data_IF_444400662603
#
_entry.id   IF_444400662603
#
_cell.length_a   1.000
_cell.length_b   1.000
_cell.length_c   1.000
_cell.angle_alpha   90.00
_cell.angle_beta   90.00
_cell.angle_gamma   90.00
#
_symmetry.space_group_name_H-M   'P 1'
#
loop_
_entity.id
_entity.type
_entity.pdbx_description
1 polymer ?
#
# COMPACT_ATOMS: atom_id res chain seq x y z
N UNK A 1 11.98 18.42 11.55
CA UNK A 1 11.25 16.89 11.65
C UNK A 1 10.49 17.07 10.16
N UNK A 2 10.96 15.99 9.37
CA UNK A 2 10.23 15.79 7.50
C UNK A 2 8.75 16.14 8.12
N UNK A 3 7.79 16.71 7.94
CA UNK A 3 6.28 17.04 8.16
C UNK A 3 5.61 15.03 7.29
N UNK A 4 5.57 14.11 8.31
CA UNK A 4 5.39 13.43 7.98
C UNK A 4 3.88 13.53 7.53
N UNK A 5 3.33 13.37 6.58
CA UNK A 5 2.08 13.27 5.57
C UNK A 5 1.58 11.50 5.19
N UNK A 6 0.64 11.13 6.38
CA UNK A 6 0.53 10.08 6.02
C UNK A 6 -0.55 9.88 4.87
N UNK A 7 -1.11 11.45 4.45
CA UNK A 7 -2.03 11.03 3.12
C UNK A 7 -1.13 12.68 2.49
N UNK A 8 -0.78 12.12 1.03
CA UNK A 8 -1.35 12.90 -0.32
C UNK A 8 -2.00 13.09 -1.38
N UNK A 9 -1.94 14.38 -0.97
CA UNK A 9 -3.66 14.33 -2.08
C UNK A 9 -3.52 13.89 -3.48
N UNK A 10 -1.93 14.39 -4.41
CA UNK A 10 -1.34 14.03 -5.69
C UNK A 10 -1.11 12.67 -5.96
N UNK A 11 -0.76 12.15 -4.94
CA UNK A 11 -0.28 10.55 -4.73
C UNK A 11 -1.40 9.94 -5.10
N UNK A 12 -2.50 10.04 -4.19
CA UNK A 12 -3.70 9.48 -4.24
C UNK A 12 -5.14 9.80 -5.48
N UNK A 13 -4.68 10.66 -6.03
CA UNK A 13 -5.46 10.94 -6.91
C UNK A 13 -4.36 10.73 -8.71
N UNK A 14 -3.18 9.96 -8.62
CA UNK A 14 -2.29 10.24 -9.62
C UNK A 14 -1.86 8.67 -9.91
N UNK A 15 -1.92 8.10 -8.75
CA UNK A 15 -1.98 6.49 -8.51
C UNK A 15 -2.61 5.54 -9.46
N UNK A 16 -2.08 5.01 -10.36
CA UNK A 16 -2.31 3.62 -11.36
C UNK A 16 -2.80 2.97 -10.82
N UNK A 17 -2.68 2.00 -9.64
CA UNK A 17 -3.05 1.17 -8.86
C UNK A 17 -4.26 1.62 -7.27
N UNK A 18 -5.36 0.19 -7.80
CA UNK A 18 -6.06 1.06 -6.68
C UNK A 18 -5.74 0.16 -5.28
N UNK A 19 -4.85 -0.71 -5.51
CA UNK A 19 -4.36 -1.46 -4.31
C UNK A 19 -3.73 -0.51 -2.82
N UNK A 20 -3.08 0.28 -3.34
CA UNK A 20 -2.14 1.08 -2.43
C UNK A 20 -3.36 2.43 -2.04
N UNK A 21 -4.22 2.87 -2.96
CA UNK A 21 -5.35 3.89 -2.61
C UNK A 21 -6.43 3.19 -1.40
N UNK A 22 -6.78 1.77 -1.81
CA UNK A 22 -7.35 1.38 -0.77
C UNK A 22 -7.03 0.73 0.25
N UNK A 23 -5.64 0.65 0.63
CA UNK A 23 -5.15 0.43 1.47
C UNK A 23 -5.00 1.48 2.75
N UNK A 24 -4.39 2.60 2.03
CA UNK A 24 -4.56 3.86 2.30
C UNK A 24 -5.86 4.70 3.04
N UNK A 25 -6.97 4.31 2.12
CA UNK A 25 -7.89 4.57 2.84
C UNK A 25 -8.43 4.11 4.26
N UNK A 26 -8.40 2.57 4.24
CA UNK A 26 -8.55 1.58 5.14
C UNK A 26 -7.59 2.03 6.40
N UNK A 27 -6.19 2.45 6.06
CA UNK A 27 -5.45 2.80 7.82
C UNK A 27 -6.12 4.47 7.52
N UNK A 28 -6.55 5.29 7.22
CA UNK A 28 -7.04 6.29 7.59
C UNK A 28 -8.26 6.39 8.37
N UNK A 29 -8.91 5.32 8.04
CA UNK A 29 -10.79 5.00 8.46
C UNK A 29 -10.23 4.37 9.84
N UNK A 30 -9.36 3.47 10.22
CA UNK A 30 -9.16 3.46 11.49
C UNK A 30 -8.40 4.34 12.42
N UNK A 31 -7.44 4.67 11.72
CA UNK A 31 -7.00 6.38 12.42
C UNK A 31 -7.82 7.31 12.78
N UNK A 32 -8.42 7.40 12.28
CA UNK A 32 -10.10 8.57 12.71
C UNK A 32 -10.97 7.75 13.63
N UNK A 33 -10.83 6.59 13.33
CA UNK A 33 -11.95 5.86 14.22
C UNK A 33 -11.66 6.07 15.61
N UNK A 34 -9.98 5.61 15.78
CA UNK A 34 -9.51 5.47 17.43
C UNK A 34 -9.00 6.88 18.06
N UNK A 35 -9.34 7.97 16.98
CA UNK A 35 -9.24 9.16 17.36
C UNK A 35 -10.88 9.71 17.76
N UNK A 36 -11.70 9.07 17.77
CA UNK A 36 -13.26 9.11 18.05
C UNK A 36 -13.89 10.11 16.43
N UNK A 37 -13.68 9.92 15.32
CA UNK A 37 -13.62 10.64 14.49
C UNK A 37 -14.72 9.77 13.42
N UNK A 38 -15.45 8.60 14.07
CA UNK A 38 -16.57 7.80 13.84
C UNK A 38 -17.27 8.07 12.51
N UNK A 39 -17.77 8.87 12.47
CA UNK A 39 -18.56 9.57 10.94
C UNK A 39 -17.64 9.39 9.94
N UNK A 40 -16.72 10.15 9.92
CA UNK A 40 -15.36 10.23 8.80
C UNK A 40 -14.72 8.79 8.56
N UNK A 41 -14.85 8.23 9.46
CA UNK A 41 -14.47 6.44 9.17
C UNK A 41 -15.38 5.78 8.42
N UNK A 42 -16.96 6.04 9.19
CA UNK A 42 -17.88 5.61 7.91
C UNK A 42 -18.09 6.41 6.80
N UNK A 43 -17.77 7.24 6.46
CA UNK A 43 -17.76 7.89 5.62
C UNK A 43 -16.75 7.39 4.32
N UNK A 44 -15.66 7.24 4.72
CA UNK A 44 -14.62 6.63 3.98
C UNK A 44 -15.25 4.74 3.99
N UNK A 45 -15.17 4.36 4.95
CA UNK A 45 -15.97 2.84 4.64
C UNK A 45 -16.59 2.96 3.10
N UNK A 46 -17.98 3.47 3.27
CA UNK A 46 -18.84 3.83 2.76
C UNK A 46 -19.02 3.88 1.44
N UNK A 47 -17.23 5.04 1.09
CA UNK A 47 -17.06 5.18 0.18
C UNK A 47 -16.00 4.31 -1.07
N UNK A 48 -15.27 3.37 -0.25
CA UNK A 48 -14.29 2.18 -0.94
C UNK A 48 -15.88 1.46 -1.11
N UNK A 49 -17.01 1.18 0.07
CA UNK A 49 -17.74 -0.24 -0.72
C UNK A 49 -19.34 0.52 -1.28
N UNK A 50 -18.95 1.22 -1.90
CA UNK A 50 -20.34 1.80 -2.62
C UNK A 50 -19.99 1.64 -4.03
N UNK A 51 -19.09 1.20 -4.28
CA UNK A 51 -18.89 0.38 -5.91
C UNK A 51 -19.10 -0.71 -5.75
N UNK A 52 -18.02 -1.54 -4.90
CA UNK A 52 -18.53 -3.05 -5.01
C UNK A 52 -18.72 -3.39 -3.13
N UNK A 53 -18.79 -4.17 -2.74
CA UNK A 53 -18.41 -5.31 -1.38
C UNK A 53 -18.08 -6.22 -1.44
N UNK A 54 -17.28 -6.78 -1.72
CA UNK A 54 -16.07 -8.38 -2.00
C UNK A 54 -15.90 -8.60 -0.47
N UNK A 55 -16.06 -9.74 0.03
CA UNK A 55 -15.52 -10.46 1.28
C UNK A 55 -14.33 -9.57 1.66
N UNK A 56 -13.14 -9.37 0.42
CA UNK A 56 -11.99 -9.30 0.57
C UNK A 56 -12.29 -7.56 1.18
N UNK A 57 -12.93 -6.84 0.77
CA UNK A 57 -13.46 -5.25 0.98
C UNK A 57 -13.34 -5.41 2.58
N UNK A 58 -14.75 -6.16 3.07
CA UNK A 58 -15.54 -6.07 4.30
C UNK A 58 -14.28 -6.80 5.47
N UNK A 59 -13.63 -7.82 4.61
CA UNK A 59 -12.27 -8.51 5.84
C UNK A 59 -11.45 -7.20 6.04
N UNK A 60 -11.10 -6.00 5.48
CA UNK A 60 -10.01 -5.03 5.63
C UNK A 60 -10.89 -3.93 6.50
N UNK A 61 -12.12 -3.90 6.61
CA UNK A 61 -12.68 -3.14 7.92
C UNK A 61 -13.50 -3.94 8.67
N UNK A 62 -13.06 -4.98 9.07
CA UNK A 62 -13.35 -6.51 9.91
C UNK A 62 -13.82 -5.31 11.54
N UNK A 63 -12.51 -4.67 11.86
CA UNK A 63 -12.37 -4.04 13.09
C UNK A 63 -13.34 -2.95 13.49
N UNK A 64 -13.24 -2.14 11.99
CA UNK A 64 -14.30 -0.81 12.15
C UNK A 64 -15.72 -1.26 12.58
N UNK A 65 -16.05 -1.83 12.28
CA UNK A 65 -17.31 -3.08 12.95
C UNK A 65 -17.94 -2.56 14.07
N UNK A 66 -16.56 -2.46 14.95
CA UNK A 66 -16.55 -2.55 16.51
C UNK A 66 -17.15 -1.23 17.04
N UNK A 67 -16.79 -0.27 16.26
CA UNK A 67 -17.05 1.68 16.04
C UNK A 67 -17.82 1.38 15.57
N UNK A 68 -19.07 0.70 15.06
CA UNK A 68 -19.84 1.56 14.04
C UNK A 68 -20.90 0.72 14.78
N UNK A 69 -20.70 -0.17 15.71
CA UNK A 69 -21.74 -1.07 16.61
C UNK A 69 -21.80 -0.15 17.42
N UNK A 70 -20.81 0.53 17.99
CA UNK A 70 -20.81 1.18 19.80
C UNK A 70 -21.21 2.64 19.39
N UNK A 71 -21.44 3.15 18.16
CA UNK A 71 -22.08 4.60 18.06
C UNK A 71 -23.23 4.30 17.38
N UNK A 72 -23.59 3.07 16.85
CA UNK A 72 -25.02 2.60 15.96
C UNK A 72 -25.34 3.11 14.54
N UNK A 73 -23.53 3.69 13.88
CA UNK A 73 -23.49 4.52 13.00
C UNK A 73 -22.96 3.48 11.63
N UNK A 74 -23.58 2.67 10.88
CA UNK A 74 -23.09 1.43 10.06
C UNK A 74 -23.00 2.37 8.82
N UNK A 75 -22.26 2.23 8.14
CA UNK A 75 -22.03 2.29 6.50
C UNK A 75 -23.76 1.50 5.97
N UNK A 76 -24.32 2.26 5.24
CA UNK A 76 -25.31 1.25 4.38
C UNK A 76 -24.91 0.17 3.97
N UNK A 77 -23.72 0.11 2.91
CA UNK A 77 -23.26 -0.93 2.30
C UNK A 77 -23.38 -2.53 2.89
N UNK A 78 -22.54 -2.31 4.99
CA UNK A 78 -22.98 -3.70 5.55
C UNK A 78 -24.20 -4.12 5.54
N UNK A 79 -24.43 -5.17 5.49
CA UNK A 79 -25.71 -5.86 5.45
C UNK A 79 -26.35 -5.68 6.93
N UNK A 80 -27.55 -5.55 7.27
CA UNK A 80 -28.11 -5.96 8.40
C UNK A 80 -27.77 -7.14 8.89
N UNK A 81 -27.67 -8.45 8.68
CA UNK A 81 -27.01 -9.40 9.06
C UNK A 81 -25.86 -9.70 9.39
N UNK A 82 -24.87 -8.90 9.35
CA UNK A 82 -23.57 -7.97 9.25
C UNK A 82 -23.27 -7.56 10.44
N UNK A 83 -24.44 -7.12 10.83
CA UNK A 83 -24.39 -5.81 11.98
C UNK A 83 -25.10 -6.51 13.32
N UNK A 84 -25.07 -7.87 13.60
CA UNK A 84 -25.48 -8.68 14.34
C UNK A 84 -24.26 -9.19 15.86
N UNK A 85 -24.51 -9.44 17.21
CA UNK A 85 -24.13 -8.98 18.56
C UNK A 85 -22.95 -10.43 17.87
N UNK A 86 -23.78 -11.79 16.54
CA UNK A 86 -23.56 -13.14 16.69
C UNK A 86 -21.87 -12.74 15.54
N UNK A 87 -22.34 -11.92 14.58
CA UNK A 87 -21.54 -11.54 13.80
C UNK A 87 -19.85 -10.65 14.16
N UNK A 88 -20.34 -10.04 15.37
CA UNK A 88 -19.60 -9.47 16.06
C UNK A 88 -18.06 -10.10 16.79
N UNK A 89 -19.01 -11.12 17.14
CA UNK A 89 -18.05 -12.47 17.83
C UNK A 89 -17.62 -13.24 17.59
N UNK A 90 -17.61 -13.33 16.35
CA UNK A 90 -17.20 -14.64 14.96
C UNK A 90 -15.44 -13.85 14.65
N UNK A 91 -15.67 -12.23 14.95
CA UNK A 91 -14.28 -11.45 14.65
C UNK A 91 -12.94 -12.11 15.33
N UNK A 92 -12.30 -12.90 14.97
CA UNK A 92 -11.39 -12.97 15.42
C UNK A 92 -10.04 -12.12 15.78
N UNK A 93 -9.89 -12.37 17.00
CA UNK A 93 -8.84 -11.15 17.18
C UNK A 93 -7.80 -12.06 17.88
N UNK A 94 -6.49 -11.67 17.11
CA UNK A 94 -5.86 -12.74 18.17
C UNK A 94 -4.87 -11.61 19.40
N UNK A 95 -5.06 -12.29 20.42
CA UNK A 95 -5.01 -11.70 21.57
C UNK A 95 -3.06 -12.45 21.65
N UNK A 96 -2.53 -11.50 23.02
CA UNK A 96 -0.79 -12.20 22.90
C UNK A 96 -1.10 -12.95 24.17
N UNK A 97 -0.60 -14.43 23.26
CA UNK A 97 -1.00 -15.47 24.18
C UNK A 97 0.12 -16.01 24.38
N UNK A 98 1.09 -15.57 24.45
CA UNK A 98 2.80 -16.32 24.79
C UNK A 98 3.15 -15.23 26.08
N UNK A 99 2.56 -14.93 26.96
CA UNK A 99 2.94 -14.05 28.45
C UNK A 99 3.87 -15.33 29.13
N UNK A 100 3.88 -16.83 28.52
CA UNK A 100 4.53 -18.01 29.51
C UNK A 100 3.04 -18.84 30.65
N UNK A 101 3.70 -19.57 31.13
CA UNK A 101 2.91 -21.09 31.32
C UNK A 101 2.01 -20.69 32.22
N UNK A 102 2.23 -19.33 32.79
CA UNK A 102 1.22 -19.01 34.27
C UNK A 102 0.44 -18.13 34.06
N UNK A 103 -0.31 -18.22 32.97
CA UNK A 103 -1.31 -16.96 32.29
C UNK A 103 -2.64 -17.11 32.82
N UNK A 104 -3.62 -18.63 32.87
CA UNK A 104 -4.59 -18.56 33.23
C UNK A 104 -5.05 -18.31 34.92
N UNK A 105 -3.91 -17.83 35.87
CA UNK A 105 -4.17 -17.71 37.08
C UNK A 105 -3.77 -16.53 37.30
N UNK A 106 -3.32 -15.39 36.50
CA UNK A 106 -3.09 -14.02 36.94
C UNK A 106 -4.33 -13.34 37.48
N UNK A 107 -4.16 -12.59 38.35
CA UNK A 107 -5.49 -11.29 38.30
C UNK A 107 -4.94 -10.34 37.56
N UNK A 108 -6.05 -9.48 36.92
CA UNK A 108 -6.18 -8.33 35.82
C UNK A 108 -5.23 -7.16 36.06
N UNK A 109 -4.72 -7.17 37.38
CA UNK A 109 -3.27 -6.10 38.10
C UNK A 109 -2.30 -7.11 37.54
N UNK A 110 -2.45 -8.15 37.72
CA UNK A 110 -0.62 -8.54 37.55
C UNK A 110 -0.51 -8.29 36.11
N UNK A 111 -2.26 -9.16 35.43
CA UNK A 111 -1.65 -9.36 33.98
C UNK A 111 -1.77 -7.91 33.11
N UNK A 112 -2.13 -6.61 33.79
CA UNK A 112 -1.74 -5.31 33.56
C UNK A 112 -0.73 -4.80 33.08
N UNK A 113 0.22 -5.22 34.54
CA UNK A 113 2.00 -4.88 34.99
C UNK A 113 2.51 -5.73 33.66
N UNK A 114 1.95 -7.25 33.22
CA UNK A 114 2.94 -7.78 32.35
C UNK A 114 2.63 -7.26 30.75
N UNK A 115 1.43 -6.77 30.51
CA UNK A 115 1.36 -6.34 29.15
C UNK A 115 2.28 -5.15 29.11
N UNK A 116 2.38 -3.88 30.25
CA UNK A 116 2.82 -2.83 30.42
C UNK A 116 4.43 -3.08 30.24
N UNK A 117 4.94 -4.14 30.83
CA UNK A 117 6.56 -4.23 31.26
C UNK A 117 6.54 -5.09 29.30
N UNK A 118 6.14 -5.85 28.90
CA UNK A 118 5.69 -6.38 27.38
C UNK A 118 5.90 -5.07 26.39
N UNK A 119 5.21 -4.15 26.47
CA UNK A 119 4.71 -2.92 25.91
C UNK A 119 6.03 -1.59 25.67
N UNK A 120 6.89 -1.73 27.16
CA UNK A 120 7.98 -1.20 27.10
C UNK A 120 8.89 -0.96 25.91
N UNK A 121 8.91 0.24 25.45
CA UNK A 121 10.30 0.33 24.15
C UNK A 121 11.63 -0.61 24.53
N UNK A 122 11.84 -1.33 24.08
CA UNK A 122 13.24 -2.24 23.76
C UNK A 122 13.96 -1.47 22.66
N UNK A 123 15.22 -1.87 22.46
CA UNK A 123 16.21 -1.83 21.02
C UNK A 123 15.47 -2.19 19.89
N UNK A 124 15.21 -1.24 19.05
CA UNK A 124 15.37 -1.13 17.56
C UNK A 124 15.92 -2.32 16.60
N UNK A 125 16.54 -3.02 17.23
CA UNK A 125 17.58 -3.91 16.87
C UNK A 125 16.83 -5.76 17.38
N UNK A 126 15.98 -5.68 17.76
CA UNK A 126 14.88 -6.50 18.43
C UNK A 126 14.29 -7.12 17.12
N UNK A 127 14.02 -8.75 17.19
CA UNK A 127 13.20 -9.61 16.07
C UNK A 127 11.88 -9.03 15.84
N UNK A 128 11.39 -9.08 14.64
CA UNK A 128 10.07 -8.75 14.05
C UNK A 128 8.85 -9.73 15.02
N UNK A 129 9.07 -10.71 15.45
CA UNK A 129 7.69 -11.16 15.94
C UNK A 129 7.27 -10.53 17.47
N UNK A 130 8.62 -10.25 18.29
CA UNK A 130 9.04 -9.84 19.21
C UNK A 130 8.16 -8.07 19.29
N UNK A 131 8.27 -7.46 18.26
CA UNK A 131 7.86 -6.25 18.09
C UNK A 131 6.32 -6.28 18.05
N UNK A 132 5.49 -7.23 17.14
CA UNK A 132 4.32 -7.58 17.12
C UNK A 132 3.61 -8.04 18.53
N UNK A 133 3.93 -8.64 18.75
CA UNK A 133 3.88 -9.17 20.57
C UNK A 133 3.76 -7.93 21.59
N UNK A 134 4.66 -6.70 21.36
CA UNK A 134 4.71 -4.88 21.80
C UNK A 134 3.37 -4.89 21.75
N UNK A 135 3.27 -4.30 20.19
CA UNK A 135 2.10 -3.44 19.78
C UNK A 135 0.67 -4.49 19.64
N UNK A 136 0.53 -5.24 19.96
CA UNK A 136 -0.30 -6.05 20.13
C UNK A 136 -0.75 -6.27 22.04
N UNK A 137 0.41 -5.95 22.73
CA UNK A 137 0.17 -5.79 24.50
C UNK A 137 -0.36 -4.47 24.69
N UNK A 138 -0.42 -3.43 23.89
CA UNK A 138 -1.05 -2.03 23.99
C UNK A 138 -2.34 -2.41 24.03
N UNK A 139 -3.10 -2.93 22.73
CA UNK A 139 -4.12 -2.88 22.81
C UNK A 139 -4.98 -3.63 24.03
N UNK A 140 -3.76 -5.17 24.19
CA UNK A 140 -4.48 -5.79 25.70
C UNK A 140 -4.58 -5.36 26.70
N UNK A 141 -3.74 -4.12 27.04
CA UNK A 141 -3.42 -3.65 28.52
C UNK A 141 -4.70 -2.56 28.53
N UNK A 142 -4.56 -1.90 27.25
CA UNK A 142 -6.13 -0.41 26.97
C UNK A 142 -7.39 -1.79 28.39
N UNK A 143 -7.76 -2.46 27.08
CA UNK A 143 -8.60 -3.69 27.61
C UNK A 143 -8.69 -4.54 28.80
N UNK A 144 -7.53 -4.35 29.79
CA UNK A 144 -7.44 -5.07 30.87
C UNK A 144 -7.76 -3.29 31.99
N UNK A 145 -7.34 -2.33 31.28
CA UNK A 145 -7.25 -1.09 32.43
C UNK A 145 -8.63 -0.83 32.21
N UNK A 146 -9.44 -0.81 30.94
CA UNK A 146 -10.68 -0.56 31.03
C UNK A 146 -11.73 -0.96 31.83
N UNK A 147 -11.83 -2.42 31.74
CA UNK A 147 -12.12 -3.93 32.51
C UNK A 147 -12.04 -3.23 34.35
N UNK A 148 -11.02 -3.39 34.76
CA UNK A 148 -10.72 -2.45 35.96
C UNK A 148 -10.71 -1.60 36.45
N UNK A 149 -11.02 -0.30 35.68
CA UNK A 149 -11.67 0.57 36.22
C UNK A 149 -13.55 0.72 36.04
N UNK A 150 -13.95 -0.24 35.10
CA UNK A 150 -15.50 -0.71 35.13
C UNK A 150 -15.81 -1.57 36.77
N UNK A 151 -14.85 -2.19 37.45
CA UNK A 151 -15.18 -2.46 38.25
C UNK A 151 -15.79 -1.48 39.68
N UNK A 152 -15.29 -0.40 39.29
CA UNK A 152 -15.57 0.98 40.51
C UNK A 152 -16.36 2.00 39.83
N UNK A 153 -17.03 1.68 38.58
CA UNK A 153 -17.98 2.84 38.09
C UNK A 153 -18.58 2.10 36.83
N UNK A 154 -19.39 2.55 36.24
CA UNK A 154 -20.37 2.46 34.76
C UNK A 154 -19.97 3.65 33.92
N UNK A 155 -19.40 5.11 34.56
CA UNK A 155 -19.26 6.18 33.52
C UNK A 155 -17.72 6.28 33.09
N UNK A 156 -17.63 6.52 31.48
CA UNK A 156 -16.97 6.31 30.57
C UNK A 156 -15.92 7.70 31.28
N UNK A 157 -16.25 8.77 31.52
CA UNK A 157 -15.76 10.11 31.87
C UNK A 157 -14.70 9.04 32.96
N UNK A 158 -14.99 8.05 34.25
CA UNK A 158 -14.41 7.96 35.27
C UNK A 158 -13.77 7.31 35.04
N UNK A 159 -13.72 6.20 34.03
CA UNK A 159 -13.33 5.16 33.34
C UNK A 159 -11.87 6.15 32.46
N UNK A 160 -12.41 7.03 31.62
CA UNK A 160 -11.18 7.66 31.01
C UNK A 160 -10.10 8.60 31.96
N UNK A 161 -10.71 9.04 33.40
CA UNK A 161 -10.20 9.41 34.45
C UNK A 161 -9.26 8.54 35.18
N UNK A 162 -9.10 7.40 35.16
CA UNK A 162 -8.32 6.44 35.64
C UNK A 162 -7.16 6.57 35.64
N UNK A 163 -6.02 6.45 36.36
CA UNK A 163 -4.56 6.34 36.14
C UNK A 163 -4.29 5.35 35.57
N UNK A 164 -4.68 4.17 35.36
CA UNK A 164 -4.23 2.95 34.74
C UNK A 164 -4.55 3.40 33.13
N UNK A 165 -6.11 3.84 32.99
CA UNK A 165 -6.40 4.23 31.71
C UNK A 165 -5.56 5.06 30.78
N UNK A 166 -5.31 5.84 31.66
CA UNK A 166 -4.20 7.75 31.39
C UNK A 166 -2.89 6.89 31.00
N UNK A 167 -2.59 6.02 31.41
CA UNK A 167 -1.23 5.36 31.60
C UNK A 167 -1.15 4.93 30.42
N UNK A 168 -1.98 4.01 29.78
CA UNK A 168 -1.87 3.06 28.62
C UNK A 168 -2.15 3.98 27.57
N UNK A 169 -3.49 5.10 27.63
CA UNK A 169 -3.38 6.05 26.62
C UNK A 169 -2.10 6.35 26.17
N UNK A 170 -1.77 6.68 26.98
CA UNK A 170 -0.29 7.86 26.74
C UNK A 170 1.07 7.00 26.13
N UNK A 171 0.82 5.91 26.85
CA UNK A 171 1.59 4.66 25.85
C UNK A 171 1.45 4.77 24.46
N UNK A 172 0.65 4.34 24.06
CA UNK A 172 -0.39 4.33 23.00
C UNK A 172 0.26 5.47 22.38
N UNK A 173 -0.32 6.63 22.96
CA UNK A 173 -0.06 7.96 21.85
C UNK A 173 1.95 8.13 22.08
N UNK A 174 2.64 7.67 22.63
CA UNK A 174 4.28 7.34 22.68
C UNK A 174 4.28 6.71 21.19
N UNK A 175 3.62 5.56 20.56
CA UNK A 175 4.12 4.39 20.16
C UNK A 175 3.02 4.38 18.85
N UNK A 176 2.18 5.37 18.87
CA UNK A 176 1.19 5.56 17.49
C UNK A 176 1.88 5.24 16.54
N UNK A 177 3.31 5.96 16.08
CA UNK A 177 4.15 5.87 14.68
C UNK A 177 4.37 4.35 14.62
N UNK A 178 4.59 3.73 15.53
CA UNK A 178 4.91 2.31 15.40
C UNK A 178 4.07 1.26 14.92
N UNK A 179 4.70 0.52 14.09
CA UNK A 179 3.73 -0.74 12.89
C UNK A 179 2.92 -1.00 13.69
N UNK A 180 1.67 -1.81 13.55
CA UNK A 180 0.46 -1.66 13.94
C UNK A 180 -0.59 -1.72 15.29
N UNK A 181 0.68 -0.68 15.81
CA UNK A 181 -0.19 -0.30 17.37
C UNK A 181 -1.67 0.16 17.05
N UNK A 182 -2.19 1.27 15.65
CA UNK A 182 -3.23 1.38 15.94
C UNK A 182 -4.11 0.52 15.47
N UNK A 183 -3.82 -0.36 14.55
CA UNK A 183 -4.43 -2.19 14.49
C UNK A 183 -4.94 -2.45 15.71
N UNK A 184 -3.60 -2.81 16.36
CA UNK A 184 -3.94 -4.00 17.50
C UNK A 184 -4.64 -3.13 18.23
N UNK A 185 -4.69 -1.93 18.63
CA UNK A 185 -5.84 -1.29 19.47
C UNK A 185 -6.99 -1.29 19.24
N UNK A 186 -7.67 -0.96 17.69
CA UNK A 186 -8.84 -1.21 17.24
C UNK A 186 -9.48 -2.40 16.81
N UNK A 187 -8.39 -3.54 16.95
CA UNK A 187 -9.09 -5.03 17.17
C UNK A 187 -9.38 -5.32 18.53
N UNK A 188 -9.41 -4.80 19.98
CA UNK A 188 -10.15 -5.06 20.81
C UNK A 188 -11.29 -4.66 20.59
N UNK A 189 -12.72 -5.53 21.18
CA UNK A 189 -13.70 -4.56 20.85
C UNK A 189 -13.78 -3.94 22.22
N UNK A 190 -13.24 -4.74 23.56
CA UNK A 190 -13.69 -4.19 24.78
C UNK A 190 -12.91 -2.12 24.63
N UNK A 191 -12.30 -2.28 24.06
CA UNK A 191 -11.55 -0.75 23.75
C UNK A 191 -12.33 0.23 23.30
N UNK A 192 -13.30 0.10 22.61
CA UNK A 192 -14.19 0.76 21.73
C UNK A 192 -15.33 1.77 22.38
N UNK A 193 -16.28 1.20 23.53
CA UNK A 193 -16.55 2.66 24.46
C UNK A 193 -16.13 3.08 24.54
N UNK A 194 -14.64 3.53 25.04
CA UNK A 194 -13.66 4.46 25.54
C UNK A 194 -13.09 5.08 24.33
N UNK A 195 -12.87 4.44 23.16
CA UNK A 195 -12.39 5.25 21.91
C UNK A 195 -13.28 5.72 21.22
N UNK A 196 -14.44 5.63 20.86
CA UNK A 196 -15.55 6.14 20.04
C UNK A 196 -16.00 7.56 20.95
N UNK A 197 -15.36 7.90 21.93
CA UNK A 197 -15.65 9.37 22.84
C UNK A 197 -14.88 10.28 22.51
N UNK A 198 -13.47 9.75 21.45
CA UNK A 198 -12.54 10.30 21.41
C UNK A 198 -11.19 10.68 22.69
N UNK A 199 -11.00 9.56 23.51
CA UNK A 199 -10.43 9.37 24.76
C UNK A 199 -9.24 9.64 24.34
N UNK A 200 -8.44 9.20 23.05
CA UNK A 200 -7.43 9.10 22.49
C UNK A 200 -7.04 10.36 22.12
N UNK A 201 -7.78 11.07 21.40
CA UNK A 201 -7.18 12.32 20.88
C UNK A 201 -7.81 13.44 21.96
N UNK A 202 -8.05 13.29 23.10
CA UNK A 202 -8.03 14.29 24.07
C UNK A 202 -6.61 14.01 24.86
N UNK A 203 -6.19 12.77 25.44
CA UNK A 203 -4.96 12.56 25.07
C UNK A 203 -3.57 12.90 24.34
N UNK A 204 -3.87 13.18 23.29
CA UNK A 204 -2.87 13.64 22.27
C UNK A 204 -3.03 14.86 22.08
N UNK A 205 -1.92 15.93 21.95
CA UNK A 205 -1.99 17.32 21.80
C UNK A 205 -2.62 17.59 20.58
N UNK A 206 -3.95 16.99 19.93
CA UNK A 206 -3.85 17.23 18.71
C UNK A 206 -4.99 18.20 18.10
N UNK A 207 -4.77 19.45 17.28
CA UNK A 207 -5.36 20.70 16.93
C UNK A 207 -6.49 19.75 16.42
N UNK A 208 -7.78 19.82 16.53
CA UNK A 208 -9.01 18.94 16.13
C UNK A 208 -9.55 19.87 15.06
N UNK A 209 -9.20 21.21 15.01
CA UNK A 209 -9.96 21.59 13.56
C UNK A 209 -8.78 21.45 12.48
N UNK A 210 -7.62 21.22 12.80
CA UNK A 210 -6.30 20.42 11.74
C UNK A 210 -7.19 19.10 11.23
N UNK A 211 -7.66 18.25 12.48
CA UNK A 211 -7.80 17.09 12.06
C UNK A 211 -9.62 16.64 11.13
N UNK A 212 -10.18 17.85 11.39
CA UNK A 212 -11.57 18.00 10.62
C UNK A 212 -10.91 18.37 9.26
N UNK A 213 -10.20 19.69 9.23
CA UNK A 213 -9.83 20.05 7.73
C UNK A 213 -9.64 19.01 7.03
N UNK A 214 -8.52 18.21 7.63
CA UNK A 214 -7.95 16.75 6.72
C UNK A 214 -8.91 15.69 6.51
N UNK A 215 -10.07 15.34 7.54
CA UNK A 215 -10.88 14.82 7.11
C UNK A 215 -11.64 15.15 6.12
N UNK A 216 -12.07 16.05 5.53
CA UNK A 216 -12.66 16.92 4.95
C UNK A 216 -11.95 16.42 3.56
N UNK A 217 -10.71 16.84 3.49
CA UNK A 217 -9.67 16.69 2.37
C UNK A 217 -9.48 15.68 1.79
N UNK A 218 -9.69 14.69 2.45
CA UNK A 218 -9.61 13.12 2.39
C UNK A 218 -10.50 12.40 1.99
N UNK A 219 -11.72 13.10 2.29
CA UNK A 219 -12.93 12.55 1.86
C UNK A 219 -13.48 13.08 0.55
N UNK A 220 -12.99 14.19 0.23
CA UNK A 220 -13.18 15.11 -1.17
C UNK A 220 -12.02 14.09 -2.02
N UNK A 221 -10.89 14.37 -1.91
CA UNK A 221 -10.11 13.03 -2.76
C UNK A 221 -9.95 12.36 -2.99
N UNK A 222 -10.84 10.90 -2.09
CA UNK A 222 -10.90 9.87 -2.50
C UNK A 222 -12.62 9.97 -3.10
N UNK A 223 -13.45 10.57 -2.98
CA UNK A 223 -14.74 11.19 -3.42
C UNK A 223 -14.74 11.64 -4.83
N UNK A 224 -13.69 12.04 -5.59
CA UNK A 224 -12.97 12.93 -6.69
C UNK A 224 -12.36 11.70 -7.66
N UNK A 225 -11.41 10.72 -6.55
CA UNK A 225 -11.01 9.55 -7.15
C UNK A 225 -11.80 8.73 -8.07
N UNK A 226 -12.94 8.35 -7.40
CA UNK A 226 -13.71 7.30 -7.36
C UNK A 226 -14.73 7.66 -8.73
N UNK A 227 -15.04 9.39 -8.22
CA UNK A 227 -15.93 9.63 -8.89
C UNK A 227 -15.51 9.82 -10.80
N UNK A 228 -14.23 11.02 -10.82
CA UNK A 228 -13.84 10.86 -12.01
C UNK A 228 -12.40 10.45 -12.43
N UNK A 229 -12.14 8.96 -11.54
CA UNK A 229 -10.75 8.39 -12.25
C UNK A 229 -9.84 8.96 -11.48
N UNK A 230 -8.78 8.67 -12.59
CA UNK A 230 -7.49 9.00 -11.82
C UNK A 230 -7.13 9.88 -12.78
N UNK A 231 -6.36 11.02 -12.39
CA UNK A 231 -5.64 12.28 -12.74
C UNK A 231 -4.07 11.34 -13.16
N UNK A 232 -3.88 12.37 -14.78
CA UNK A 232 -2.30 12.37 -14.84
C UNK A 232 -1.64 12.69 -14.24
N UNK A 233 -0.52 12.15 -13.67
CA UNK A 233 0.87 12.51 -13.03
C UNK A 233 1.46 13.70 -13.63
N UNK A 234 1.70 14.24 -13.03
CA UNK A 234 2.66 15.74 -13.54
C UNK A 234 3.75 14.93 -14.37
N UNK A 235 4.46 13.49 -13.91
CA UNK A 235 5.42 12.98 -14.43
C UNK A 235 4.73 12.20 -16.81
N UNK A 236 3.79 12.07 -16.30
CA UNK A 236 3.25 11.60 -17.77
C UNK A 236 3.08 12.68 -19.01
N UNK A 237 3.27 14.26 -18.26
CA UNK A 237 3.32 15.26 -20.00
C UNK A 237 4.69 15.61 -19.81
N UNK A 238 5.73 14.57 -19.27
CA UNK A 238 7.10 15.29 -19.89
C UNK A 238 7.61 13.77 -20.90
N UNK A 239 9.05 14.71 -21.76
CA UNK A 239 9.73 13.93 -22.60
C UNK A 239 10.17 12.48 -21.74
N UNK A 240 11.00 11.89 -22.59
CA UNK A 240 11.62 10.60 -21.98
C UNK A 240 12.74 11.29 -21.67
N UNK A 241 14.04 12.48 -22.45
CA UNK A 241 15.02 12.97 -21.81
C UNK A 241 14.98 13.77 -20.31
N UNK A 242 13.08 14.27 -20.22
CA UNK A 242 13.02 14.77 -19.24
C UNK A 242 12.96 13.62 -17.86
N UNK A 243 12.07 13.09 -17.81
CA UNK A 243 12.27 11.71 -16.92
C UNK A 243 13.26 11.03 -16.66
N UNK A 244 14.38 10.92 -18.10
CA UNK A 244 15.83 10.32 -17.24
C UNK A 244 16.85 11.63 -16.36
N UNK A 245 16.52 12.39 -16.90
CA UNK A 245 17.08 13.89 -16.31
C UNK A 245 16.92 14.34 -14.71
N UNK A 246 15.35 14.16 -14.77
CA UNK A 246 15.44 13.78 -13.17
C UNK A 246 15.15 13.03 -12.15
N UNK A 247 15.38 11.41 -13.16
CA UNK A 247 15.26 10.26 -12.54
C UNK A 247 17.40 10.55 -11.85
N UNK A 248 17.61 10.96 -12.85
CA UNK A 248 19.38 11.31 -11.86
C UNK A 248 19.19 12.12 -11.14
N UNK A 249 18.69 13.29 -10.93
CA UNK A 249 18.79 14.22 -10.45
C UNK A 249 18.38 13.75 -8.89
N UNK A 250 17.05 12.86 -8.75
CA UNK A 250 16.66 12.38 -7.85
C UNK A 250 17.34 11.41 -7.17
N UNK A 251 18.24 10.28 -7.96
CA UNK A 251 18.89 9.12 -7.84
C UNK A 251 20.15 9.71 -6.59
N UNK A 252 20.84 11.17 -7.53
CA UNK A 252 22.05 11.28 -6.78
C UNK A 252 22.36 12.32 -5.66
N UNK A 253 20.25 12.71 -5.52
CA UNK A 253 20.52 13.47 -4.01
C UNK A 253 19.65 12.88 -2.66
N UNK A 254 18.65 11.74 -3.12
CA UNK A 254 18.19 10.91 -2.80
C UNK A 254 18.76 9.51 -2.22
N UNK A 255 20.23 9.12 -2.48
CA UNK A 255 20.45 7.62 -2.41
C UNK A 255 21.92 7.61 -1.84
N UNK A 256 22.50 8.88 -1.19
CA UNK A 256 23.74 9.15 -0.64
C UNK A 256 24.05 8.17 0.44
N UNK A 257 23.13 8.21 1.19
CA UNK A 257 23.29 7.06 2.53
C UNK A 257 23.19 5.71 1.78
N UNK A 258 22.51 5.33 1.00
CA UNK A 258 22.89 3.74 0.07
C UNK A 258 24.01 3.31 -0.42
N UNK A 259 24.72 4.32 -1.39
CA UNK A 259 25.94 4.30 -2.11
C UNK A 259 26.92 4.29 -0.93
N UNK A 260 27.10 5.41 0.41
CA UNK A 260 27.88 4.92 1.44
C UNK A 260 27.72 3.74 1.91
N UNK A 261 26.53 3.34 2.10
CA UNK A 261 26.45 1.69 2.84
C UNK A 261 26.95 0.71 1.83
N UNK A 262 27.03 0.32 0.61
CA UNK A 262 27.53 -0.31 -0.02
C UNK A 262 29.41 -0.13 -0.56
N UNK A 263 29.33 1.17 -0.13
CA UNK A 263 30.90 1.58 -0.35
C UNK A 263 31.52 1.90 -1.73
N UNK A 264 30.34 2.45 -2.38
CA UNK A 264 30.40 2.82 -3.85
C UNK A 264 30.03 3.94 -3.91
N UNK A 265 31.10 5.05 -5.05
CA UNK A 265 30.85 6.52 -5.30
C UNK A 265 29.35 6.74 -6.04
N UNK A 266 28.58 7.48 -5.45
CA UNK A 266 27.73 7.86 -6.89
C UNK A 266 28.46 8.47 -8.04
N UNK A 267 27.55 7.80 -9.37
CA UNK A 267 28.05 7.72 -10.41
C UNK A 267 27.68 9.18 -11.25
N UNK A 268 29.17 9.80 -11.60
CA UNK A 268 28.96 11.13 -12.58
C UNK A 268 27.70 11.52 -13.44
N UNK A 269 27.51 10.29 -14.01
CA UNK A 269 26.46 10.66 -14.75
C UNK A 269 25.70 8.97 -14.81
N UNK A 270 24.28 8.75 -15.35
CA UNK A 270 23.85 7.84 -14.99
C UNK A 270 23.13 7.56 -16.80
N UNK A 271 23.19 8.43 -17.21
CA UNK A 271 23.71 8.44 -18.74
C UNK A 271 24.72 7.77 -19.15
N UNK A 272 24.48 6.79 -20.66
CA UNK A 272 25.20 6.31 -21.02
C UNK A 272 25.28 7.00 -22.54
N UNK A 273 26.53 6.14 -23.37
CA UNK A 273 26.12 7.29 -25.12
C UNK A 273 25.01 7.01 -25.75
N UNK A 274 24.16 8.15 -26.47
CA UNK A 274 23.02 7.24 -27.69
C UNK A 274 23.62 6.15 -28.91
N UNK A 275 22.65 5.43 -28.57
CA UNK A 275 22.38 3.78 -30.05
C UNK A 275 22.52 5.07 -30.93
N UNK A 276 23.15 4.58 -31.55
CA UNK A 276 22.51 4.71 -33.58
C UNK A 276 21.64 3.96 -34.07
N UNK A 277 21.14 4.57 -34.85
CA UNK A 277 20.33 4.01 -35.54
C UNK A 277 20.15 1.97 -35.89
N UNK A 278 21.41 2.26 -36.53
CA UNK A 278 22.21 1.03 -37.17
C UNK A 278 22.47 0.06 -35.84
N UNK A 279 22.90 0.63 -34.49
CA UNK A 279 22.37 -0.65 -33.09
C UNK A 279 21.21 -0.62 -33.06
N UNK A 280 20.49 0.09 -33.00
CA UNK A 280 19.19 -0.45 -32.56
C UNK A 280 18.41 -1.10 -33.82
N UNK A 281 18.49 -0.90 -35.53
CA UNK A 281 18.33 -1.69 -36.16
C UNK A 281 18.86 -3.21 -36.27
N UNK A 282 20.20 -3.59 -36.08
CA UNK A 282 20.43 -4.42 -35.32
C UNK A 282 19.86 -5.13 -34.39
N UNK A 283 19.78 -4.89 -33.36
CA UNK A 283 18.88 -5.15 -32.25
C UNK A 283 17.52 -5.80 -32.24
N UNK A 284 16.76 -4.96 -33.35
CA UNK A 284 15.46 -5.47 -34.06
C UNK A 284 15.72 -6.87 -34.53
N UNK A 285 17.00 -6.37 -35.53
CA UNK A 285 17.25 -8.20 -36.41
C UNK A 285 17.52 -9.16 -35.71
N UNK A 286 18.89 -9.00 -34.52
CA UNK A 286 18.68 -10.11 -33.64
C UNK A 286 17.21 -10.82 -33.45
N UNK A 287 16.77 -9.83 -32.86
CA UNK A 287 15.12 -10.09 -32.10
C UNK A 287 13.56 -10.56 -33.17
N UNK A 288 14.16 -10.33 -34.51
CA UNK A 288 13.25 -10.84 -35.59
C UNK A 288 12.29 -9.72 -35.46
N UNK A 289 12.36 -8.70 -34.51
CA UNK A 289 10.79 -7.79 -33.90
C UNK A 289 10.99 -6.32 -33.91
N UNK A 290 10.06 -5.59 -34.29
CA UNK A 290 10.46 -3.92 -34.23
C UNK A 290 9.74 -3.85 -32.45
N UNK A 291 11.01 -3.26 -32.38
CA UNK A 291 10.34 -2.81 -30.84
C UNK A 291 9.88 -1.31 -30.88
N UNK A 292 9.25 -0.55 -29.52
CA UNK A 292 8.21 0.02 -29.21
C UNK A 292 8.93 1.43 -29.74
N UNK A 293 8.01 2.42 -30.37
CA UNK A 293 8.79 3.54 -30.42
C UNK A 293 9.49 4.12 -29.53
N UNK A 294 8.70 4.46 -28.55
CA UNK A 294 9.31 4.88 -26.62
C UNK A 294 10.44 4.61 -26.15
N UNK A 295 10.96 3.23 -26.70
CA UNK A 295 11.82 2.37 -26.32
C UNK A 295 12.92 2.98 -27.02
N UNK A 296 12.96 3.17 -28.24
CA UNK A 296 13.80 3.29 -29.24
C UNK A 296 14.14 4.85 -29.03
N UNK A 297 13.02 6.11 -28.79
CA UNK A 297 13.62 7.33 -27.92
C UNK A 297 14.77 7.21 -27.15
N UNK A 298 13.91 6.35 -25.95
CA UNK A 298 15.17 6.24 -24.81
C UNK A 298 16.33 5.85 -25.55
N UNK A 299 16.57 4.69 -26.34
CA UNK A 299 18.19 4.30 -26.42
C UNK A 299 19.01 5.38 -27.32
N UNK A 300 17.96 6.10 -28.53
CA UNK A 300 19.03 7.63 -28.69
C UNK A 300 19.04 8.69 -27.85
N UNK A 301 18.43 8.97 -26.64
CA UNK A 301 18.69 9.58 -25.32
C UNK A 301 19.76 8.94 -24.89
N UNK A 302 19.81 7.89 -24.46
CA UNK A 302 21.17 6.99 -23.86
C UNK A 302 20.81 5.20 -24.11
N UNK A 303 21.68 4.85 -24.47
CA UNK A 303 21.93 3.23 -24.97
C UNK A 303 22.58 2.81 -23.47
N UNK A 304 21.28 2.68 -22.83
CA UNK A 304 21.24 2.16 -21.53
C UNK A 304 21.49 3.49 -20.25
N UNK A 305 21.16 2.61 -19.07
CA UNK A 305 20.64 4.12 -17.96
C UNK A 305 21.64 2.94 -16.81
N UNK A 306 22.33 4.12 -15.83
CA UNK A 306 22.63 3.74 -14.62
C UNK A 306 21.56 3.54 -13.45
N UNK A 307 21.62 2.48 -12.67
CA UNK A 307 20.84 2.49 -11.63
C UNK A 307 19.76 3.81 -10.85
N UNK A 308 18.79 4.03 -10.58
CA UNK A 308 17.65 4.50 -9.82
C UNK A 308 17.26 4.13 -8.49
N UNK A 309 17.36 5.21 -8.21
CA UNK A 309 17.10 5.20 -6.67
C UNK A 309 15.12 5.17 -6.55
N UNK A 310 14.37 4.28 -5.68
CA UNK A 310 13.20 3.55 -6.04
C UNK A 310 12.52 4.36 -4.32
N UNK A 311 13.29 5.06 -3.76
CA UNK A 311 12.67 5.18 -2.48
C UNK A 311 13.37 4.69 -1.57
N UNK A 312 13.57 3.46 -1.44
CA UNK A 312 14.43 2.43 -0.51
C UNK A 312 16.12 1.84 -0.89
N UNK A 313 15.69 1.06 -2.23
CA UNK A 313 16.97 0.96 -3.01
C UNK A 313 17.24 1.41 -4.00
N UNK A 314 18.11 1.04 -4.28
CA UNK A 314 18.61 1.29 -6.12
C UNK A 314 18.01 -0.22 -7.01
N UNK A 315 16.83 0.58 -7.97
CA UNK A 315 16.12 -0.35 -8.64
C UNK A 315 17.34 -0.80 -9.83
N UNK A 316 17.44 -1.72 -10.79
CA UNK A 316 18.13 -2.21 -11.86
C UNK A 316 18.83 -1.38 -12.58
N UNK A 317 19.93 -1.37 -13.24
CA UNK A 317 20.15 -0.72 -14.34
C UNK A 317 19.56 -0.80 -15.54
N UNK A 318 19.89 0.08 -16.47
CA UNK A 318 18.67 -0.37 -17.95
C UNK A 318 20.20 -0.47 -19.11
N UNK A 319 19.73 -1.88 -19.20
CA UNK A 319 20.64 -2.50 -20.50
C UNK A 319 20.86 -1.56 -21.91
N UNK A 320 22.01 -1.39 -22.04
CA UNK A 320 22.51 -1.07 -23.46
C UNK A 320 21.67 -2.27 -24.22
N UNK A 321 21.84 -2.00 -25.90
CA UNK A 321 21.58 -2.73 -27.01
C UNK A 321 22.43 -3.99 -26.77
N UNK A 322 23.71 -3.85 -26.38
CA UNK A 322 24.45 -5.26 -26.66
C UNK A 322 24.30 -6.32 -25.62
N UNK A 323 23.37 -5.78 -24.51
CA UNK A 323 23.14 -6.36 -23.00
C UNK A 323 21.89 -6.91 -23.43
N UNK A 324 20.99 -6.20 -23.78
CA UNK A 324 19.40 -7.11 -23.90
C UNK A 324 19.46 -8.36 -24.75
N UNK A 325 18.70 -8.98 -23.93
CA UNK A 325 18.73 -10.13 -24.25
C UNK A 325 17.21 -10.95 -23.72
N UNK A 326 16.90 -12.32 -24.03
CA UNK A 326 16.06 -13.17 -24.29
C UNK A 326 16.21 -13.38 -22.73
N UNK A 327 15.07 -13.45 -22.21
CA UNK A 327 15.60 -13.61 -20.39
C UNK A 327 15.78 -14.91 -20.16
N UNK A 328 16.64 -15.35 -19.43
CA UNK A 328 17.14 -16.97 -19.09
C UNK A 328 15.36 -16.82 -18.38
N UNK A 329 14.73 -18.39 -18.89
CA UNK A 329 13.50 -18.68 -18.45
C UNK A 329 14.27 -19.94 -16.76
N UNK A 330 14.27 -18.93 -15.73
CA UNK A 330 13.86 -19.37 -14.74
C UNK A 330 12.59 -19.37 -13.46
N UNK A 331 11.73 -18.23 -14.61
CA UNK A 331 10.65 -18.23 -14.44
C UNK A 331 9.68 -19.26 -14.55
N UNK A 332 9.55 -20.60 -15.13
CA UNK A 332 8.49 -21.22 -15.75
C UNK A 332 7.52 -21.54 -14.14
N UNK A 333 6.22 -20.86 -15.24
CA UNK A 333 4.98 -21.40 -14.49
C UNK A 333 4.52 -20.18 -13.81
N UNK A 334 5.04 -19.03 -13.41
CA UNK A 334 4.06 -17.73 -12.75
C UNK A 334 3.16 -16.81 -14.04
N UNK A 335 1.95 -16.90 -13.53
CA UNK A 335 1.10 -16.64 -15.00
C UNK A 335 1.26 -14.79 -15.07
N UNK A 336 0.87 -14.61 -16.03
CA UNK A 336 1.13 -13.24 -16.47
C UNK A 336 -0.31 -12.52 -16.38
N UNK A 337 0.58 -10.81 -14.96
CA UNK A 337 -0.90 -10.70 -14.75
C UNK A 337 -0.70 -8.88 -15.18
N UNK A 338 -1.45 -8.15 -16.11
CA UNK A 338 -1.35 -6.82 -16.18
C UNK A 338 -2.29 -5.85 -15.62
N UNK A 339 -3.08 -6.12 -14.33
CA UNK A 339 -3.69 -5.40 -13.38
C UNK A 339 -3.82 -5.77 -11.92
N UNK A 340 -3.37 -4.50 -10.91
CA UNK A 340 -3.25 -5.17 -9.64
C UNK A 340 -4.61 -5.76 -9.29
N UNK A 341 -4.57 -6.34 -8.46
CA UNK A 341 -5.42 -7.13 -7.26
C UNK A 341 -5.04 -6.71 -6.46
N UNK A 342 -6.73 -5.88 -5.64
CA UNK A 342 -6.16 -5.84 -4.33
C UNK A 342 -6.01 -6.68 -3.33
N UNK A 343 -6.73 -7.98 -3.63
CA UNK A 343 -6.32 -8.82 -2.83
C UNK A 343 -5.12 -9.48 -2.87
N UNK A 344 -3.98 -9.39 -3.49
CA UNK A 344 -3.14 -10.05 -3.85
C UNK A 344 -2.75 -11.39 -4.56
N UNK A 345 -4.14 -11.56 -5.11
CA UNK A 345 -4.63 -12.72 -5.68
C UNK A 345 -5.47 -12.84 -6.78
N UNK A 346 -5.10 -13.57 -8.10
CA UNK A 346 -5.59 -13.37 -9.15
C UNK A 346 -7.26 -13.87 -9.02
N UNK A 347 -7.85 -12.93 -8.78
CA UNK A 347 -9.91 -13.12 -8.92
C UNK A 347 -10.19 -13.59 -9.98
N UNK A 348 -9.76 -13.26 -11.39
CA UNK A 348 -10.42 -13.26 -12.40
C UNK A 348 -9.94 -14.89 -12.68
N UNK A 349 -10.81 -15.74 -12.87
CA UNK A 349 -10.54 -17.31 -13.06
C UNK A 349 -10.61 -17.60 -14.83
N UNK A 350 -10.34 -18.29 -15.32
CA UNK A 350 -10.50 -18.78 -17.03
C UNK A 350 -11.62 -20.13 -16.69
N UNK A 351 -12.14 -20.18 -18.07
CA UNK A 351 -13.25 -21.00 -18.27
C UNK A 351 -12.65 -22.20 -18.18
N UNK A 352 -13.76 -23.19 -17.14
CA UNK A 352 -13.28 -24.62 -17.03
C UNK A 352 -12.03 -24.58 -16.19
N UNK A 353 -11.16 -23.72 -15.08
CA UNK A 353 -10.35 -23.73 -14.37
C UNK A 353 -8.90 -23.84 -15.11
N UNK A 354 -8.99 -23.26 -16.16
CA UNK A 354 -7.78 -23.30 -17.07
C UNK A 354 -6.18 -22.56 -16.51
N UNK A 355 -5.42 -22.92 -16.56
CA UNK A 355 -4.47 -21.70 -16.24
C UNK A 355 -4.09 -20.72 -16.64
N UNK A 356 -3.90 -19.92 -16.49
CA UNK A 356 -3.67 -18.50 -17.07
C UNK A 356 -2.23 -19.02 -17.99
N UNK A 357 -2.11 -17.76 -19.04
CA UNK A 357 -1.07 -17.32 -19.72
C UNK A 357 0.29 -17.29 -18.66
N UNK A 358 1.49 -17.77 -19.08
CA UNK A 358 2.86 -17.44 -18.57
C UNK A 358 3.26 -17.12 -19.49
N UNK A 359 4.71 -16.65 -18.96
CA UNK A 359 6.28 -16.17 -19.54
C UNK A 359 6.47 -16.95 -20.63
N UNK A 360 6.22 -16.97 -21.60
CA UNK A 360 7.01 -18.08 -22.90
C UNK A 360 7.80 -17.44 -23.14
N UNK A 361 8.24 -16.19 -23.71
CA UNK A 361 9.39 -15.49 -24.13
C UNK A 361 9.27 -13.64 -23.62
N UNK A 362 10.43 -13.20 -22.98
CA UNK A 362 10.53 -12.26 -22.18
C UNK A 362 11.70 -11.05 -23.26
N UNK A 363 12.24 -10.69 -23.07
CA UNK A 363 13.01 -9.29 -23.38
C UNK A 363 13.42 -8.79 -22.05
N UNK A 364 14.46 -8.76 -21.32
CA UNK A 364 15.41 -8.76 -21.06
C UNK A 364 16.14 -7.41 -21.04
N UNK A 365 15.57 -6.04 -20.21
CA UNK A 365 15.54 -4.71 -20.00
C UNK A 365 16.68 -4.39 -19.08
N UNK A 366 17.01 -5.26 -18.15
CA UNK A 366 17.97 -4.99 -17.16
C UNK A 366 17.48 -6.05 -15.59
N UNK A 367 18.31 -6.10 -15.15
CA UNK A 367 18.61 -6.66 -14.39
C UNK A 367 19.36 -6.52 -12.86
N UNK A 368 19.29 -6.65 -11.91
CA UNK A 368 20.29 -7.02 -10.37
C UNK A 368 19.14 -7.79 -9.47
N UNK A 369 20.25 -9.06 -9.35
CA UNK A 369 19.51 -9.60 -7.94
C UNK A 369 18.32 -10.38 -8.58
N UNK A 370 17.42 -9.72 -7.42
CA UNK A 370 15.65 -10.52 -7.49
C UNK A 370 15.22 -9.91 -8.37
N UNK A 371 15.84 -8.44 -8.73
CA UNK A 371 14.54 -7.36 -9.83
C UNK A 371 14.84 -7.60 -10.85
N UNK A 372 14.24 -7.66 -11.63
CA UNK A 372 13.92 -7.49 -13.02
C UNK A 372 13.30 -6.45 -13.88
N UNK A 373 13.55 -5.79 -14.83
CA UNK A 373 12.72 -5.41 -16.03
C UNK A 373 12.63 -6.25 -17.60
N UNK A 374 11.60 -6.08 -18.04
CA UNK A 374 11.42 -7.14 -19.32
C UNK A 374 10.10 -6.19 -19.72
N UNK A 375 10.36 -6.65 -21.27
CA UNK A 375 9.31 -6.52 -22.60
C UNK A 375 8.28 -7.76 -22.27
N UNK A 376 7.15 -7.90 -22.32
CA UNK A 376 6.23 -8.51 -22.57
C UNK A 376 6.66 -8.20 -24.12
N UNK A 377 6.11 -9.43 -25.34
CA UNK A 377 6.38 -9.25 -26.95
C UNK A 377 4.89 -9.37 -27.08
N UNK A 378 4.77 -8.89 -28.67
CA UNK A 378 3.31 -8.72 -28.97
C UNK A 378 2.85 -10.50 -28.89
N UNK A 379 3.53 -10.72 -29.35
CA UNK A 379 2.80 -12.41 -29.37
C UNK A 379 1.95 -12.54 -27.81
N UNK A 380 2.89 -12.76 -27.15
CA UNK A 380 2.59 -13.06 -25.80
C UNK A 380 1.41 -11.92 -25.03
N UNK A 381 1.64 -10.65 -25.28
CA UNK A 381 0.72 -10.01 -24.98
C UNK A 381 -0.53 -10.04 -25.58
N UNK A 382 -0.96 -10.30 -26.78
CA UNK A 382 -1.86 -11.25 -27.15
C UNK A 382 -2.50 -12.11 -27.18
N UNK A 383 -1.80 -12.98 -26.14
CA UNK A 383 -2.55 -14.28 -25.97
C UNK A 383 -2.92 -13.96 -24.11
N UNK A 384 -2.12 -12.55 -23.23
CA UNK A 384 -2.38 -12.59 -22.17
C UNK A 384 -3.71 -11.47 -22.69
N UNK A 385 -3.93 -11.02 -23.23
CA UNK A 385 -5.38 -10.16 -23.48
C UNK A 385 -6.55 -10.61 -23.79
N UNK A 386 -5.97 -11.99 -25.05
CA UNK A 386 -7.31 -12.53 -25.37
C UNK A 386 -7.61 -13.36 -23.78
N UNK A 387 -6.95 -13.85 -22.89
CA UNK A 387 -6.93 -14.33 -21.98
C UNK A 387 -8.44 -13.54 -20.87
N UNK A 388 -7.84 -12.03 -21.08
CA UNK A 388 -8.49 -11.20 -20.15
C UNK A 388 -9.99 -11.27 -20.85
N UNK A 389 -9.70 -11.24 -22.31
CA UNK A 389 -11.03 -10.80 -22.77
C UNK A 389 -12.03 -12.27 -22.43
N UNK A 390 -11.66 -13.61 -22.29
CA UNK A 390 -12.46 -15.25 -22.08
C UNK A 390 -13.09 -14.51 -20.82
N UNK A 391 -12.05 -14.57 -19.77
CA UNK A 391 -12.69 -14.34 -18.67
C UNK A 391 -13.70 -13.22 -18.29
N UNK A 392 -13.82 -12.27 -18.79
CA UNK A 392 -14.47 -10.99 -18.84
C UNK A 392 -15.95 -11.95 -18.94
N UNK A 393 -16.07 -12.07 -20.81
CA UNK A 393 -16.70 -12.11 -21.64
C UNK A 393 -17.65 -13.99 -20.98
N UNK A 394 -16.85 -14.66 -20.33
CA UNK A 394 -17.77 -15.70 -19.44
C UNK A 394 -18.97 -15.66 -18.62
N UNK A 395 -19.87 -16.42 -18.90
CA UNK A 395 -21.14 -16.21 -18.22
C UNK A 395 -20.58 -16.31 -16.64
N UNK A 396 -19.78 -18.10 -16.47
CA UNK A 396 -19.12 -17.89 -14.80
C UNK A 396 -18.54 -17.07 -14.09
N UNK A 397 -17.89 -15.94 -14.68
CA UNK A 397 -17.13 -15.15 -13.94
C UNK A 397 -18.32 -14.06 -12.76
N UNK A 398 -17.93 -13.61 -11.88
CA UNK A 398 -19.32 -13.15 -11.21
C UNK A 398 -18.97 -11.70 -11.88
N UNK A 399 -20.32 -10.92 -12.01
CA UNK A 399 -20.46 -9.24 -12.44
C UNK A 399 -19.45 -8.54 -11.48
N UNK A 400 -19.32 -8.85 -10.44
CA UNK A 400 -18.69 -8.49 -9.31
C UNK A 400 -16.73 -8.24 -9.32
N UNK A 401 -16.47 -9.46 -9.96
CA UNK A 401 -15.16 -9.49 -10.68
C UNK A 401 -14.77 -8.85 -11.77
N UNK A 402 -15.89 -9.13 -12.78
CA UNK A 402 -15.89 -7.80 -14.27
C UNK A 402 -15.89 -6.53 -13.76
N UNK A 403 -16.56 -6.07 -13.15
CA UNK A 403 -16.46 -4.29 -12.45
C UNK A 403 -15.31 -4.29 -11.90
N UNK A 404 -14.84 -4.49 -11.10
CA UNK A 404 -13.21 -4.73 -10.43
C UNK A 404 -12.38 -4.52 -11.40
N UNK A 405 -12.10 -5.64 -12.28
CA UNK A 405 -11.03 -5.96 -12.84
C UNK A 405 -11.00 -5.23 -13.73
N UNK A 406 -12.17 -4.63 -14.70
CA UNK A 406 -12.18 -3.27 -15.29
C UNK A 406 -12.25 -1.95 -15.05
N UNK A 407 -12.14 -1.68 -13.46
CA UNK A 407 -11.77 -0.87 -12.86
C UNK A 407 -10.25 -0.58 -12.56
N UNK A 408 -9.38 -1.62 -12.03
CA UNK A 408 -8.35 -1.99 -12.29
C UNK A 408 -7.82 -1.46 -13.35
N UNK A 409 -7.62 -1.99 -14.50
CA UNK A 409 -7.25 -1.54 -15.78
C UNK A 409 -8.00 -0.47 -16.43
N UNK A 410 -9.02 -0.08 -15.89
CA UNK A 410 -9.10 1.60 -16.55
C UNK A 410 -8.25 2.70 -15.77
N UNK A 411 -8.24 2.10 -14.04
CA UNK A 411 -7.13 3.27 -13.51
C UNK A 411 -5.93 3.26 -14.03
N UNK A 412 -5.26 1.51 -14.50
CA UNK A 412 -3.64 1.60 -15.20
C UNK A 412 -3.46 2.44 -16.06
N UNK A 413 -4.30 2.03 -17.15
CA UNK A 413 -3.88 2.39 -18.42
C UNK A 413 -5.29 3.31 -19.28
N UNK A 414 -6.14 3.82 -18.48
CA UNK A 414 -6.96 5.08 -18.39
C UNK A 414 -8.12 4.63 -18.87
N UNK A 415 -8.32 3.11 -19.92
CA UNK A 415 -9.33 2.69 -20.68
C UNK A 415 -9.03 1.08 -20.93
N UNK A 416 -10.78 -0.03 -20.87
CA UNK A 416 -10.33 -1.00 -21.25
C UNK A 416 -10.04 -1.64 -22.73
N UNK A 417 -10.19 -0.10 -24.15
CA UNK A 417 -9.79 0.15 -25.32
C UNK A 417 -8.41 0.22 -25.62
N UNK A 418 -8.00 1.25 -24.59
CA UNK A 418 -6.07 1.62 -24.55
C UNK A 418 -5.75 0.20 -24.34
N UNK A 419 -6.27 -0.66 -23.09
CA UNK A 419 -5.59 -2.02 -22.65
C UNK A 419 -5.77 -3.06 -23.56
N UNK A 420 -7.23 -2.95 -24.43
CA UNK A 420 -7.01 -4.04 -25.54
C UNK A 420 -5.83 -3.76 -26.92
N UNK A 421 -5.45 -3.02 -27.35
CA UNK A 421 -4.72 -2.31 -27.92
C UNK A 421 -3.01 -2.19 -27.74
N UNK A 422 -3.02 -3.07 -26.60
CA UNK A 422 -1.43 -3.22 -26.36
C UNK A 422 -0.44 -3.58 -26.70
N UNK A 423 0.43 -3.49 -27.39
CA UNK A 423 1.19 -4.24 -28.53
C UNK A 423 2.16 -5.41 -27.29
N UNK A 424 2.83 -3.97 -26.76
CA UNK A 424 4.58 -4.52 -25.79
C UNK A 424 3.73 -3.50 -24.44
N UNK A 425 4.11 -4.26 -23.52
CA UNK A 425 4.20 -4.10 -21.84
C UNK A 425 5.31 -4.30 -21.26
N UNK A 426 5.75 -3.45 -20.81
CA UNK A 426 6.94 -3.13 -19.95
C UNK A 426 6.86 -3.75 -18.54
N UNK A 427 7.18 -4.56 -17.89
CA UNK A 427 7.07 -4.89 -16.76
C UNK A 427 8.03 -4.71 -15.79
N UNK A 428 8.47 -4.12 -14.83
CA UNK A 428 9.20 -4.52 -13.46
C UNK A 428 8.96 -5.50 -12.45
N UNK A 429 9.58 -6.45 -11.75
CA UNK A 429 9.41 -7.57 -10.96
C UNK A 429 10.31 -7.06 -10.13
N UNK A 430 9.93 -7.88 -8.65
CA UNK A 430 10.35 -7.95 -7.50
C UNK A 430 10.13 -8.95 -6.98
N UNK A 431 10.82 -10.07 -6.84
CA UNK A 431 11.01 -11.45 -6.76
C UNK A 431 9.69 -11.92 -7.46
N UNK A 432 8.19 -12.38 -6.50
CA UNK A 432 6.68 -12.73 -6.87
C UNK A 432 6.00 -11.28 -7.09
N UNK A 433 5.94 -10.02 -6.57
CA UNK A 433 5.28 -9.34 -7.27
C UNK A 433 5.99 -8.37 -8.64
N UNK A 434 5.00 -7.87 -9.56
CA UNK A 434 4.87 -7.76 -10.78
C UNK A 434 4.14 -6.60 -11.22
N UNK A 435 4.80 -4.80 -11.44
CA UNK A 435 3.76 -4.00 -11.71
C UNK A 435 3.93 -3.67 -13.36
N UNK A 436 3.26 -3.93 -14.45
CA UNK A 436 2.67 -4.01 -15.89
C UNK A 436 2.80 -2.47 -16.12
N UNK A 437 3.17 -2.15 -16.89
CA UNK A 437 3.35 -0.64 -17.88
C UNK A 437 3.15 -1.11 -19.23
N UNK A 438 1.89 -0.20 -19.57
CA UNK A 438 1.41 0.02 -21.34
C UNK A 438 2.12 0.43 -22.07
N UNK A 439 3.28 0.99 -21.51
CA UNK A 439 4.33 1.52 -22.62
C UNK A 439 5.67 2.07 -21.56
N UNK A 440 6.70 1.81 -22.47
CA UNK A 440 8.29 2.50 -21.84
C UNK A 440 8.34 3.53 -20.91
N UNK A 441 7.27 4.51 -21.40
CA UNK A 441 7.19 5.90 -21.05
C UNK A 441 6.46 5.87 -19.83
N UNK A 442 5.50 4.89 -19.80
CA UNK A 442 4.90 4.79 -18.44
C UNK A 442 5.74 4.08 -17.42
N UNK A 443 6.63 3.15 -17.76
CA UNK A 443 7.24 2.70 -17.01
C UNK A 443 8.67 3.59 -16.13
N UNK A 444 8.73 4.18 -17.15
CA UNK A 444 10.20 5.57 -16.76
C UNK A 444 9.04 6.36 -15.67
N UNK A 445 8.03 6.85 -16.37
CA UNK A 445 6.58 7.31 -15.11
C UNK A 445 6.98 7.52 -14.01
N UNK A 446 6.71 6.19 -13.26
CA UNK A 446 6.56 4.82 -12.28
C UNK A 446 8.07 4.91 -11.57
N UNK A 447 8.93 4.32 -12.36
CA UNK A 447 10.16 5.00 -11.40
C UNK A 447 10.10 6.23 -10.93
N UNK A 448 10.28 7.50 -11.88
CA UNK A 448 10.07 8.45 -11.86
C UNK A 448 9.08 9.09 -10.23
N UNK A 449 8.08 8.54 -10.27
CA UNK A 449 7.45 8.36 -8.81
C UNK A 449 7.97 7.93 -8.07
N UNK A 450 8.20 7.00 -8.15
CA UNK A 450 9.31 6.52 -6.88
C UNK A 450 10.46 6.83 -6.63
N UNK A 451 10.93 7.29 -7.20
CA UNK A 451 12.72 8.01 -7.26
C UNK A 451 12.30 9.57 -6.10
N UNK A 452 11.20 10.04 -6.80
CA UNK A 452 10.77 11.44 -6.14
C UNK A 452 10.89 10.97 -4.64
N UNK A 453 10.20 10.02 -4.34
CA UNK A 453 9.89 9.56 -2.77
C UNK A 453 11.50 9.98 -2.45
N UNK A 454 11.74 10.73 -1.28
CA UNK A 454 13.00 10.58 -0.59
C UNK A 454 13.58 9.37 0.19
N UNK A 455 14.11 9.35 0.94
CA UNK A 455 15.12 8.28 1.32
C UNK A 455 13.44 7.52 2.23
N UNK A 456 13.20 6.31 2.28
CA UNK A 456 11.96 5.38 2.51
C UNK A 456 12.67 4.94 3.72
N UNK A 457 12.05 5.02 5.14
CA UNK A 457 12.93 4.96 6.45
C UNK A 457 11.98 3.59 6.59
N UNK A 458 11.67 2.82 5.56
CA UNK A 458 10.49 1.26 6.28
C UNK A 458 9.45 1.64 5.72
N UNK A 459 8.50 -0.02 5.25
CA UNK A 459 7.35 -0.33 5.07
C UNK A 459 6.34 0.48 6.75
N UNK A 460 7.31 0.25 7.45
CA UNK A 460 6.99 1.01 9.26
C UNK A 460 6.97 1.86 9.25
N UNK A 461 7.95 3.19 8.27
CA UNK A 461 7.28 4.26 8.44
C UNK A 461 6.69 5.32 7.39
N UNK A 462 6.34 5.14 6.67
CA UNK A 462 5.19 5.58 5.86
C UNK A 462 3.65 4.73 6.45
N UNK A 463 4.06 4.12 6.48
CA UNK A 463 2.81 2.70 7.87
C UNK A 463 2.47 3.69 8.51
N UNK A 464 3.56 3.73 9.34
CA UNK A 464 3.40 4.30 10.65
C UNK A 464 3.36 5.58 10.97
N UNK A 465 3.58 6.39 10.22
CA UNK A 465 3.38 8.08 10.03
C UNK A 465 2.09 8.15 10.50
N UNK A 466 1.63 8.06 11.94
CA UNK A 466 -0.37 8.47 12.32
C UNK A 466 0.27 10.02 12.09
N UNK A 467 -1.38 10.43 11.13
CA UNK A 467 -1.67 11.53 10.87
C UNK A 467 -2.22 12.59 12.08
N UNK A 468 -2.34 12.24 13.28
CA UNK A 468 -2.47 13.14 14.05
C UNK A 468 -1.16 13.94 14.45
N UNK A 469 -0.50 13.08 14.16
CA UNK A 469 1.48 14.07 14.44
C UNK A 469 1.67 15.15 13.47
N UNK A 470 0.96 15.15 12.39
CA UNK A 470 0.70 16.02 11.56
C UNK A 470 -0.31 17.06 11.85
N UNK A 471 -1.08 16.51 12.77
CA UNK A 471 -2.53 18.00 13.36
C UNK A 471 -2.10 18.18 14.32
N UNK A 472 -0.72 18.23 14.93
CA UNK A 472 -0.72 19.33 16.05
C UNK A 472 -0.80 20.41 16.21
N UNK A 473 -0.65 21.69 16.97
CA UNK A 473 -0.45 22.80 17.23
C UNK A 473 0.87 23.13 16.34
N UNK A 474 1.30 24.60 16.06
CA UNK A 474 2.36 24.63 15.32
C UNK A 474 3.33 25.11 16.36
N UNK A 475 3.11 25.30 17.75
CA UNK A 475 3.88 25.33 18.53
C UNK A 475 4.35 24.33 19.52
N UNK A 476 4.25 22.95 19.37
CA UNK A 476 4.08 21.82 20.18
C UNK A 476 5.86 21.04 19.65
#
# INVERSE_FOLDING_TARGET
MSQFKKFDRDAALTDPGLANLYYTMTELAKEFAILGQIETAKSLTSLLLSEYASDWQLTQFRFLKFAFAETNQWPEQIREEDRTEEKLSEIRVQEVTDLGEEDNALDDLARLKKLLKLAEPADPSGDAPMRVNRSGALGDALSVAIRLASEHTSSMQDIEADARVQEVLGLIFKRMHERQVIQYVSERRANWPLLATGALARKIPVDMAKVEALATDVLETFADRFKNGRKAHVGENKSIRELLEELERNTKKNSVDHYAEIGSPIPESLFRPPATDEQILALEHRFETTLPDDYKEFLKISNGFGRTWNGYYLDPPLFAVDDVDWAGVYVDGLPVELHDTPTGNMDLELPGGREWPSYEKLLELGSEDVLDVWFLPPRETKKVLAAYKEALDSPDTPELVKRQTRKQITSRFGSWEAFQNLEWVAMERHDIESVACGSFTQFLGERLRKSAMGVWQGEGERTSACFAYSCMPDSA
#
